data_IF_123246942271
#
_entry.id   IF_123246942271
#
_cell.length_a   1.000
_cell.length_b   1.000
_cell.length_c   1.000
_cell.angle_alpha   90.00
_cell.angle_beta   90.00
_cell.angle_gamma   90.00
#
_symmetry.space_group_name_H-M   'P 1'
#
loop_
_entity.id
_entity.type
_entity.pdbx_description
1 polymer ?
#
# COMPACT_ATOMS: atom_id res chain seq x y z
N UNK A 1 -33.73 -26.94 -30.03
CA UNK A 1 -32.74 -27.11 -28.69
C UNK A 1 -31.11 -26.88 -29.45
N UNK A 2 -30.78 -27.30 -29.96
CA UNK A 2 -29.07 -26.88 -29.71
C UNK A 2 -28.40 -25.48 -30.48
N UNK A 3 -28.91 -24.89 -30.87
CA UNK A 3 -29.01 -23.12 -31.11
C UNK A 3 -28.83 -22.84 -29.76
N UNK A 4 -29.63 -22.71 -28.49
CA UNK A 4 -30.24 -22.16 -27.37
C UNK A 4 -28.95 -22.08 -26.58
N UNK A 5 -28.51 -23.71 -26.30
CA UNK A 5 -27.76 -24.44 -25.43
C UNK A 5 -25.98 -23.21 -26.13
N UNK A 6 -25.92 -23.47 -27.36
CA UNK A 6 -25.01 -22.81 -27.69
C UNK A 6 -25.11 -21.13 -27.61
N UNK A 7 -25.98 -20.36 -27.75
CA UNK A 7 -25.79 -19.02 -27.27
C UNK A 7 -25.90 -18.76 -26.13
N UNK A 8 -26.23 -19.64 -24.63
CA UNK A 8 -26.23 -19.43 -23.78
C UNK A 8 -24.74 -20.06 -22.95
N UNK A 9 -24.12 -21.19 -23.87
CA UNK A 9 -22.50 -20.99 -23.57
C UNK A 9 -22.10 -19.99 -23.70
N UNK A 10 -22.15 -19.52 -25.05
CA UNK A 10 -21.17 -18.23 -25.23
C UNK A 10 -21.30 -17.19 -24.54
N UNK A 11 -22.43 -16.75 -23.73
CA UNK A 11 -22.46 -15.40 -23.04
C UNK A 11 -22.26 -16.01 -21.61
N UNK A 12 -22.19 -17.07 -20.99
CA UNK A 12 -21.46 -17.46 -19.70
C UNK A 12 -20.02 -17.55 -20.15
N UNK A 13 -19.56 -17.76 -21.10
CA UNK A 13 -18.00 -17.34 -21.20
C UNK A 13 -17.91 -15.95 -21.23
N UNK A 14 -18.20 -15.11 -22.16
CA UNK A 14 -17.71 -13.44 -21.91
C UNK A 14 -18.04 -12.78 -20.57
N UNK A 15 -18.92 -13.72 -19.61
CA UNK A 15 -19.15 -12.83 -18.14
C UNK A 15 -17.84 -13.41 -17.82
N UNK A 16 -17.67 -14.42 -17.60
CA UNK A 16 -16.58 -14.90 -17.01
C UNK A 16 -15.18 -14.36 -17.32
N UNK A 17 -14.74 -14.32 -18.60
CA UNK A 17 -13.55 -13.36 -19.06
C UNK A 17 -13.60 -11.87 -18.59
N UNK A 18 -15.26 -11.55 -18.54
CA UNK A 18 -14.87 -10.21 -18.20
C UNK A 18 -15.08 -10.05 -16.48
N UNK A 19 -15.14 -11.13 -15.76
CA UNK A 19 -15.13 -11.00 -14.37
C UNK A 19 -13.43 -11.06 -14.12
N UNK A 20 -12.58 -12.36 -14.59
CA UNK A 20 -11.00 -12.71 -14.84
C UNK A 20 -10.26 -11.02 -14.93
N UNK A 21 -10.67 -10.33 -16.02
CA UNK A 21 -10.23 -9.17 -16.42
C UNK A 21 -10.19 -8.00 -15.54
N UNK A 22 -11.28 -7.88 -14.63
CA UNK A 22 -12.13 -6.82 -13.58
C UNK A 22 -11.00 -7.21 -12.45
N UNK A 23 -10.55 -8.75 -11.68
CA UNK A 23 -10.09 -8.90 -11.43
C UNK A 23 -8.84 -8.97 -11.35
N UNK A 24 -8.04 -9.12 -12.18
CA UNK A 24 -6.88 -8.58 -12.88
C UNK A 24 -6.99 -7.05 -12.44
N UNK A 25 -7.73 -6.24 -12.71
CA UNK A 25 -7.14 -4.85 -12.83
C UNK A 25 -7.92 -4.12 -11.64
N UNK A 26 -8.11 -4.88 -10.56
CA UNK A 26 -8.02 -4.86 -9.27
C UNK A 26 -7.23 -5.18 -8.31
N UNK A 27 -6.72 -6.05 -8.62
CA UNK A 27 -5.35 -7.08 -7.86
C UNK A 27 -4.33 -5.43 -7.93
N UNK A 28 -4.16 -4.62 -7.55
CA UNK A 28 -3.14 -3.60 -7.78
C UNK A 28 -2.02 -4.30 -6.68
N UNK A 29 -0.59 -4.25 -7.13
CA UNK A 29 0.20 -4.42 -5.56
C UNK A 29 1.13 -3.41 -5.67
N UNK A 30 0.70 -2.68 -4.48
CA UNK A 30 1.32 -1.18 -3.86
C UNK A 30 2.60 -1.46 -4.16
N UNK A 31 3.19 -2.48 -3.67
CA UNK A 31 4.85 -2.73 -3.94
C UNK A 31 5.16 -2.75 -5.16
N UNK A 32 4.29 -2.73 -6.60
CA UNK A 32 5.14 -2.93 -8.08
C UNK A 32 5.67 -1.40 -8.51
N UNK A 33 6.71 -1.45 -9.85
CA UNK A 33 7.12 -0.54 -9.74
C UNK A 33 6.41 1.32 -10.26
N UNK A 34 5.45 0.86 -11.07
CA UNK A 34 4.30 1.38 -11.20
C UNK A 34 3.62 2.24 -9.73
N UNK A 35 3.61 1.72 -8.85
CA UNK A 35 2.62 1.70 -7.59
C UNK A 35 3.35 2.49 -6.76
N UNK A 36 4.47 2.09 -6.36
CA UNK A 36 5.85 2.19 -5.37
C UNK A 36 5.52 3.73 -4.96
N UNK A 37 5.87 4.11 -6.27
CA UNK A 37 6.32 5.58 -5.79
C UNK A 37 4.90 6.23 -5.10
N UNK A 38 3.46 5.78 -5.79
CA UNK A 38 2.41 6.46 -5.14
C UNK A 38 1.90 5.64 -3.34
N UNK A 39 2.83 4.79 -3.44
CA UNK A 39 2.69 3.93 -1.97
C UNK A 39 3.85 4.57 -1.38
N UNK A 40 5.16 4.59 -1.60
CA UNK A 40 5.82 5.88 -0.45
C UNK A 40 5.30 7.53 -0.27
N UNK A 41 4.48 7.86 -1.40
CA UNK A 41 3.88 9.07 -0.82
C UNK A 41 2.81 9.39 0.15
N UNK A 42 1.89 7.91 0.05
CA UNK A 42 1.05 7.50 1.26
C UNK A 42 1.33 7.28 2.14
N UNK A 43 2.51 6.13 2.26
CA UNK A 43 3.42 6.06 3.80
C UNK A 43 3.77 7.01 4.21
N UNK A 44 4.11 7.95 3.46
CA UNK A 44 4.74 8.89 4.19
C UNK A 44 4.11 10.21 4.94
N UNK A 45 3.07 10.19 4.48
CA UNK A 45 2.11 10.84 5.00
C UNK A 45 1.46 10.53 5.97
N UNK A 46 0.69 9.18 6.31
CA UNK A 46 0.38 8.09 7.07
C UNK A 46 1.75 8.41 8.46
N UNK A 47 2.53 8.24 7.80
CA UNK A 47 3.70 8.42 9.37
C UNK A 47 3.84 9.95 9.61
N UNK A 48 3.84 10.39 9.17
CA UNK A 48 4.11 11.87 9.90
C UNK A 48 3.03 12.31 10.87
N UNK A 49 1.42 11.79 9.83
CA UNK A 49 0.01 11.63 11.08
C UNK A 49 0.57 10.89 11.80
N UNK A 50 0.84 9.87 12.20
CA UNK A 50 1.09 9.39 12.99
C UNK A 50 1.44 9.77 14.32
N UNK A 51 2.84 10.28 13.90
CA UNK A 51 3.83 10.98 15.06
C UNK A 51 2.71 12.21 14.93
N UNK A 52 2.66 12.75 14.36
CA UNK A 52 1.73 14.17 15.16
C UNK A 52 0.54 13.91 15.97
N UNK A 53 0.07 13.40 15.65
CA UNK A 53 -0.79 12.59 16.32
C UNK A 53 -0.70 11.94 17.82
N UNK A 54 -0.23 10.97 17.44
CA UNK A 54 -0.15 10.00 18.88
C UNK A 54 1.28 10.45 19.32
N UNK A 55 2.22 10.98 18.78
CA UNK A 55 3.09 11.50 19.40
C UNK A 55 3.65 12.87 19.84
N UNK A 56 2.67 13.48 19.08
CA UNK A 56 2.72 15.21 19.03
C UNK A 56 4.16 15.83 18.53
N UNK A 57 4.38 14.70 17.45
CA UNK A 57 6.39 15.08 17.24
C UNK A 57 6.03 15.31 15.46
N UNK A 58 6.41 16.26 15.22
CA UNK A 58 6.43 16.69 13.80
C UNK A 58 8.54 16.53 13.25
N UNK A 59 7.78 15.60 12.23
CA UNK A 59 8.82 14.58 11.66
C UNK A 59 9.23 14.51 10.37
N UNK A 60 10.30 14.74 9.91
CA UNK A 60 10.67 14.60 8.13
C UNK A 60 10.77 13.38 7.99
N UNK A 61 10.36 13.06 7.15
CA UNK A 61 10.26 11.45 6.30
C UNK A 61 11.48 11.31 5.55
N UNK A 62 13.02 11.22 5.57
CA UNK A 62 14.15 11.06 4.75
C UNK A 62 13.84 9.62 3.71
N UNK A 63 13.49 8.73 4.21
CA UNK A 63 13.53 7.56 3.57
C UNK A 63 12.66 6.47 3.26
N UNK A 64 12.49 5.89 2.73
CA UNK A 64 11.22 4.73 2.18
C UNK A 64 11.70 4.06 1.66
N UNK A 65 11.94 2.29 1.86
CA UNK A 65 12.09 1.31 1.56
C UNK A 65 10.47 -0.03 1.92
N UNK A 66 11.13 -1.47 1.14
CA UNK A 66 10.37 -2.30 1.60
C UNK A 66 10.82 -3.12 2.66
N UNK A 67 9.95 -3.52 3.17
CA UNK A 67 10.64 -4.94 4.48
C UNK A 67 10.13 -6.35 4.03
N UNK A 68 10.94 -6.98 3.27
CA UNK A 68 11.15 -8.20 2.52
C UNK A 68 10.41 -8.70 1.85
N UNK A 69 10.46 -9.45 0.97
CA UNK A 69 9.72 -9.83 -0.32
C UNK A 69 8.22 -10.48 -0.07
N UNK A 70 8.48 -11.01 1.48
CA UNK A 70 6.90 -11.66 2.00
C UNK A 70 5.87 -10.35 2.58
N UNK A 71 5.42 -9.66 1.96
CA UNK A 71 4.59 -8.52 2.76
C UNK A 71 4.38 -6.93 1.65
N UNK A 72 3.02 -6.67 2.37
CA UNK A 72 3.54 -5.47 1.58
C UNK A 72 3.57 -4.33 2.81
N UNK A 73 4.96 -4.23 3.52
CA UNK A 73 4.74 -3.39 4.42
C UNK A 73 6.45 -2.41 4.01
N UNK A 74 6.29 -1.39 4.05
CA UNK A 74 7.23 -0.43 4.05
C UNK A 74 7.78 -0.11 5.12
N UNK A 75 9.20 -0.04 5.05
CA UNK A 75 9.68 0.65 6.12
C UNK A 75 9.84 2.23 6.01
N UNK A 76 10.17 3.29 6.70
CA UNK A 76 10.45 4.63 7.03
C UNK A 76 11.72 4.86 7.91
N UNK A 77 12.25 6.04 7.41
CA UNK A 77 13.40 6.86 8.42
C UNK A 77 12.83 8.12 8.19
N UNK A 78 13.51 8.59 9.21
CA UNK A 78 13.16 9.93 9.14
C UNK A 78 13.68 10.84 10.92
N UNK A 79 13.50 11.94 10.84
CA UNK A 79 14.08 12.62 11.99
C UNK A 79 12.99 13.66 12.62
N UNK A 80 13.09 13.83 13.80
CA UNK A 80 11.95 14.77 14.59
C UNK A 80 12.65 16.59 13.40
N UNK A 81 11.68 17.27 13.07
CA UNK A 81 11.89 18.75 12.58
C UNK A 81 12.86 19.60 13.02
N UNK A 82 12.90 19.90 14.72
CA UNK A 82 13.50 20.31 15.13
C UNK A 82 15.08 19.43 15.69
N UNK A 83 15.43 18.13 15.65
CA UNK A 83 15.85 17.93 15.96
C UNK A 83 16.83 16.46 15.22
N UNK A 84 17.37 16.68 14.24
CA UNK A 84 18.03 15.30 13.49
C UNK A 84 18.84 14.87 14.13
N UNK A 85 19.17 14.90 15.57
CA UNK A 85 19.83 14.27 16.45
C UNK A 85 18.74 12.63 16.62
N UNK A 86 17.81 13.09 16.58
CA UNK A 86 16.86 12.34 16.95
C UNK A 86 15.63 11.74 16.13
N UNK A 87 16.25 10.15 15.91
CA UNK A 87 16.21 9.65 14.71
C UNK A 87 14.60 8.68 15.15
N UNK A 88 13.78 8.57 13.74
CA UNK A 88 12.87 7.74 14.07
C UNK A 88 12.87 7.00 12.85
N UNK A 89 11.93 5.59 13.11
CA UNK A 89 11.51 4.87 12.55
C UNK A 89 10.25 4.37 12.37
N UNK A 90 9.84 3.75 11.65
CA UNK A 90 8.16 2.78 11.23
C UNK A 90 8.09 2.24 10.20
N UNK A 91 7.47 0.98 10.19
CA UNK A 91 6.80 0.24 9.85
C UNK A 91 5.46 0.42 9.63
N UNK A 92 5.02 0.27 8.37
CA UNK A 92 3.65 0.62 7.96
C UNK A 92 3.21 -0.71 7.14
N UNK A 93 2.32 -1.02 7.43
CA UNK A 93 1.34 -2.38 6.64
C UNK A 93 0.51 -1.74 5.33
N UNK A 94 0.70 -1.24 4.16
CA UNK A 94 0.70 -1.34 2.62
C UNK A 94 -0.78 -2.34 2.36
N UNK A 95 -1.22 -3.30 2.69
CA UNK A 95 -1.60 -4.96 2.13
C UNK A 95 -2.58 -4.03 1.61
N UNK A 96 -2.96 -3.04 1.84
CA UNK A 96 -4.48 -2.74 1.13
C UNK A 96 -4.64 -1.09 1.31
N UNK A 97 -4.59 -0.52 0.20
CA UNK A 97 -4.97 0.49 -0.49
C UNK A 97 -5.48 1.62 0.41
N UNK A 98 -6.47 1.60 0.70
CA UNK A 98 -7.25 2.36 1.68
C UNK A 98 -6.64 2.43 3.14
N UNK A 99 -5.82 1.40 3.40
CA UNK A 99 -5.76 1.21 5.18
C UNK A 99 -4.20 1.07 5.84
N UNK A 100 -3.79 1.83 4.72
CA UNK A 100 -2.15 2.35 5.57
C UNK A 100 -2.62 2.67 6.99
N UNK A 101 -1.57 1.41 7.69
CA UNK A 101 -1.58 1.26 8.87
C UNK A 101 0.23 1.45 9.63
N UNK A 102 0.27 2.52 10.94
CA UNK A 102 1.15 2.06 11.84
C UNK A 102 1.44 0.88 12.25
N UNK A 103 2.28 -0.33 12.22
CA UNK A 103 2.36 -1.17 12.98
C UNK A 103 3.41 -1.33 13.97
N UNK A 104 3.83 -0.44 13.76
CA UNK A 104 5.97 -0.62 14.53
C UNK A 104 6.37 0.67 14.49
N UNK A 105 6.63 1.69 15.49
CA UNK A 105 6.88 2.97 15.36
C UNK A 105 8.46 2.91 16.67
N UNK A 106 9.89 3.22 16.35
CA UNK A 106 10.53 3.79 17.50
C UNK A 106 11.57 5.10 17.20
N UNK A 107 11.59 5.66 18.22
CA UNK A 107 11.98 6.99 18.39
C UNK A 107 13.36 7.07 19.22
N UNK A 108 14.81 7.03 18.28
CA UNK A 108 15.83 6.81 19.00
C UNK A 108 16.45 8.19 19.27
#
# INVERSE_FOLDING_TARGET
MKKIVLVGLSTITLIIIGFVSYITLTTKDPLSDKEFPKTQEKAKATAIEYFQKEKQLDVVITKVGVVGEIGYKVWIEGHELNNEQQKIDAIIDVAKEDKYKVISSNID
#
